data_IF_135799439392
#
_entry.id   IF_135799439392
#
_cell.length_a   1.000
_cell.length_b   1.000
_cell.length_c   1.000
_cell.angle_alpha   90.00
_cell.angle_beta   90.00
_cell.angle_gamma   90.00
#
_symmetry.space_group_name_H-M   'P 1'
#
loop_
_entity.id
_entity.type
_entity.pdbx_description
1 polymer ?
#
# COMPACT_ATOMS: atom_id res chain seq x y z
N UNK A 1 18.55 -59.84 21.45
CA UNK A 1 19.18 -59.86 22.49
C UNK A 1 19.19 -58.36 22.83
N UNK A 2 18.40 -57.77 23.79
CA UNK A 2 18.73 -56.22 23.79
C UNK A 2 19.77 -56.43 25.29
N UNK A 3 20.95 -55.84 24.24
CA UNK A 3 22.09 -55.31 25.30
C UNK A 3 21.95 -54.18 25.55
N UNK A 4 20.88 -53.07 24.70
CA UNK A 4 21.11 -52.02 25.98
C UNK A 4 19.04 -51.62 26.13
N UNK A 5 19.15 -50.77 27.09
CA UNK A 5 18.02 -50.40 27.50
C UNK A 5 17.07 -49.50 26.53
N UNK A 6 17.79 -48.36 25.83
CA UNK A 6 17.23 -47.75 25.06
C UNK A 6 17.52 -48.23 23.54
N UNK A 7 16.48 -47.36 22.53
CA UNK A 7 17.01 -47.64 21.42
C UNK A 7 18.37 -46.87 20.51
N UNK A 8 18.93 -46.83 19.66
CA UNK A 8 19.57 -45.80 19.01
C UNK A 8 19.32 -43.92 18.91
N UNK A 9 18.23 -44.29 18.57
CA UNK A 9 17.57 -43.32 18.04
C UNK A 9 17.64 -42.26 19.78
N UNK A 10 16.95 -42.93 20.76
CA UNK A 10 17.05 -42.54 22.17
C UNK A 10 18.53 -42.48 23.02
N UNK A 11 19.76 -43.09 22.58
CA UNK A 11 20.91 -42.77 22.81
C UNK A 11 21.03 -41.78 21.94
N UNK A 12 20.93 -41.47 21.03
CA UNK A 12 21.39 -40.39 19.94
C UNK A 12 21.10 -38.95 21.06
N UNK A 13 19.48 -38.59 21.60
CA UNK A 13 19.25 -37.81 22.45
C UNK A 13 19.76 -37.57 23.75
N UNK A 14 20.39 -38.93 24.23
CA UNK A 14 20.79 -39.14 25.75
C UNK A 14 22.29 -37.94 25.31
N UNK A 15 23.03 -38.55 24.02
CA UNK A 15 24.13 -37.91 23.68
C UNK A 15 24.05 -36.79 23.39
N UNK A 16 23.13 -36.20 22.78
CA UNK A 16 23.29 -34.86 22.40
C UNK A 16 22.69 -33.62 23.75
N UNK A 17 22.18 -34.74 24.60
CA UNK A 17 22.01 -33.61 26.32
C UNK A 17 22.98 -33.56 26.45
N UNK A 18 24.06 -34.54 26.94
CA UNK A 18 25.58 -34.13 27.39
C UNK A 18 26.31 -34.04 26.89
N UNK A 19 26.29 -33.65 25.44
CA UNK A 19 27.02 -33.19 24.72
C UNK A 19 27.08 -31.26 25.46
N UNK A 20 25.11 -30.72 25.19
CA UNK A 20 24.96 -29.61 25.31
C UNK A 20 24.91 -29.13 26.99
N UNK A 21 25.41 -30.25 27.83
CA UNK A 21 25.14 -30.01 29.10
C UNK A 21 24.46 -29.88 30.11
N UNK A 22 23.33 -30.34 29.57
CA UNK A 22 21.92 -30.42 30.48
C UNK A 22 21.57 -31.89 30.78
N UNK A 23 20.87 -31.43 32.42
CA UNK A 23 20.78 -33.06 32.85
C UNK A 23 20.00 -34.04 32.42
N UNK A 24 20.01 -34.85 32.09
CA UNK A 24 19.74 -35.76 31.13
C UNK A 24 19.20 -36.81 31.99
N UNK A 25 18.65 -37.17 33.09
CA UNK A 25 18.03 -37.73 34.21
C UNK A 25 16.65 -37.20 34.08
N UNK A 26 16.36 -36.32 33.85
CA UNK A 26 14.70 -35.74 33.76
C UNK A 26 14.31 -36.88 32.54
N UNK A 27 14.75 -37.25 31.47
CA UNK A 27 14.36 -37.79 30.17
C UNK A 27 15.15 -39.01 30.09
N UNK A 28 16.27 -39.28 30.46
CA UNK A 28 16.89 -40.26 30.14
C UNK A 28 15.84 -41.97 31.12
N UNK A 29 15.03 -42.63 30.49
CA UNK A 29 13.70 -43.09 30.95
C UNK A 29 13.15 -43.96 29.73
N UNK A 30 12.92 -45.15 30.01
CA UNK A 30 12.43 -46.07 29.09
C UNK A 30 10.74 -45.87 28.51
N UNK A 31 10.23 -45.04 29.39
CA UNK A 31 8.77 -44.30 29.12
C UNK A 31 8.82 -43.24 27.84
N UNK A 32 10.10 -42.66 27.72
CA UNK A 32 9.82 -41.79 26.82
C UNK A 32 10.70 -42.29 25.25
N UNK A 33 9.97 -42.15 24.54
CA UNK A 33 10.45 -42.26 22.88
C UNK A 33 11.64 -41.38 22.74
N UNK A 34 12.15 -41.70 21.54
CA UNK A 34 13.45 -40.27 21.42
C UNK A 34 12.78 -39.28 20.88
N UNK A 35 11.49 -38.89 20.69
CA UNK A 35 10.28 -37.95 19.79
C UNK A 35 10.57 -37.02 21.33
N UNK A 36 9.61 -37.73 22.36
CA UNK A 36 9.39 -37.10 23.46
C UNK A 36 10.65 -36.68 23.96
N UNK A 37 11.63 -37.27 24.01
CA UNK A 37 13.27 -37.22 24.60
C UNK A 37 13.67 -35.85 24.11
N UNK A 38 13.33 -36.20 22.60
CA UNK A 38 13.71 -34.52 21.86
C UNK A 38 13.08 -33.65 22.38
N UNK A 39 11.97 -33.70 22.43
CA UNK A 39 11.33 -32.16 23.40
C UNK A 39 11.86 -31.95 24.45
N UNK A 40 12.04 -32.82 25.71
CA UNK A 40 12.54 -32.55 26.67
C UNK A 40 14.16 -32.05 27.01
N UNK A 41 14.89 -32.78 25.91
CA UNK A 41 16.07 -32.19 25.81
C UNK A 41 15.77 -30.28 25.46
N UNK A 42 15.06 -30.29 24.27
CA UNK A 42 15.17 -29.00 23.76
C UNK A 42 14.63 -27.60 24.60
N UNK A 43 13.67 -28.36 25.99
CA UNK A 43 13.72 -27.40 26.49
C UNK A 43 14.22 -27.10 27.81
N UNK A 44 14.99 -28.19 28.45
CA UNK A 44 16.19 -28.08 29.40
C UNK A 44 17.59 -26.87 28.51
N UNK A 45 17.70 -27.24 27.18
CA UNK A 45 18.65 -26.22 26.47
C UNK A 45 18.61 -24.62 26.57
N UNK A 46 16.92 -24.58 26.77
CA UNK A 46 16.70 -23.40 27.12
C UNK A 46 16.24 -22.98 28.87
N UNK A 47 16.99 -23.82 29.33
CA UNK A 47 16.57 -23.28 30.59
C UNK A 47 14.70 -23.34 31.27
N UNK A 48 14.02 -23.92 30.40
CA UNK A 48 12.52 -24.30 30.60
C UNK A 48 12.75 -25.09 32.03
N UNK A 49 10.57 -25.14 32.40
CA UNK A 49 11.12 -26.55 33.28
C UNK A 49 9.67 -27.33 32.77
N UNK A 50 10.49 -27.93 32.32
CA UNK A 50 10.42 -29.04 31.52
C UNK A 50 9.69 -30.11 32.57
N UNK A 51 9.67 -30.00 34.14
CA UNK A 51 8.61 -31.28 34.74
C UNK A 51 6.66 -31.00 34.26
N UNK A 52 6.74 -29.61 33.84
CA UNK A 52 5.68 -29.36 33.61
C UNK A 52 4.61 -30.32 32.12
N UNK A 53 6.30 -30.91 31.65
CA UNK A 53 5.64 -31.89 30.23
C UNK A 53 6.84 -33.16 29.96
N UNK A 54 7.07 -33.23 30.83
CA UNK A 54 7.81 -34.59 30.92
C UNK A 54 7.11 -35.83 31.68
N UNK A 55 6.19 -35.64 30.57
CA UNK A 55 5.08 -36.66 31.48
C UNK A 55 4.68 -37.99 30.43
N UNK A 56 4.71 -39.07 30.82
CA UNK A 56 4.93 -40.41 29.83
C UNK A 56 3.59 -40.02 28.98
N UNK A 57 2.91 -40.01 29.34
CA UNK A 57 1.17 -39.47 28.95
C UNK A 57 0.75 -38.30 27.55
N UNK A 58 1.97 -37.33 27.37
CA UNK A 58 2.16 -36.62 26.91
C UNK A 58 2.85 -36.94 25.35
N UNK A 59 2.46 -36.89 24.39
CA UNK A 59 2.75 -37.24 23.13
C UNK A 59 4.11 -36.05 22.39
N UNK A 60 4.75 -36.57 21.44
CA UNK A 60 5.89 -35.20 20.97
C UNK A 60 5.46 -34.22 20.62
N UNK A 61 4.02 -34.22 20.25
CA UNK A 61 3.58 -33.28 19.63
C UNK A 61 2.67 -32.47 21.15
N UNK A 62 2.25 -32.94 21.83
CA UNK A 62 2.45 -31.85 22.84
C UNK A 62 3.08 -31.73 24.15
N UNK A 63 4.15 -32.42 23.65
CA UNK A 63 5.23 -31.65 24.58
C UNK A 63 6.12 -30.48 24.00
N UNK A 64 6.00 -30.96 22.63
CA UNK A 64 6.72 -29.82 21.85
C UNK A 64 5.65 -28.08 21.89
N UNK A 65 3.96 -28.29 21.74
CA UNK A 65 3.45 -27.24 21.82
C UNK A 65 3.29 -26.98 23.25
N UNK A 66 3.58 -27.17 24.42
CA UNK A 66 3.54 -27.14 25.66
C UNK A 66 5.20 -26.17 25.89
N UNK A 67 6.56 -27.25 25.44
CA UNK A 67 8.11 -26.35 25.33
C UNK A 67 7.59 -25.20 24.57
N UNK A 68 7.16 -24.67 23.51
CA UNK A 68 7.46 -23.59 22.31
C UNK A 68 6.06 -22.76 23.21
N UNK A 69 5.40 -22.99 23.99
CA UNK A 69 4.65 -21.99 24.72
C UNK A 69 5.47 -21.34 25.58
N UNK A 70 6.39 -22.28 26.75
CA UNK A 70 6.88 -22.08 27.75
C UNK A 70 7.92 -21.04 27.18
N UNK A 71 8.57 -21.36 26.13
CA UNK A 71 9.58 -20.53 25.97
C UNK A 71 9.07 -18.82 25.53
N UNK A 72 7.78 -18.72 25.56
CA UNK A 72 7.38 -17.64 25.64
C UNK A 72 6.52 -16.55 26.91
N UNK A 73 7.04 -17.65 28.34
CA UNK A 73 6.44 -17.25 29.52
C UNK A 73 5.19 -17.39 29.90
N UNK A 74 4.27 -18.56 28.96
CA UNK A 74 3.16 -19.07 29.50
C UNK A 74 3.10 -20.83 29.21
N UNK A 75 1.87 -21.38 29.88
CA UNK A 75 1.85 -22.60 30.22
C UNK A 75 0.54 -23.32 29.49
N UNK A 76 0.83 -24.04 28.60
CA UNK A 76 -0.16 -24.87 27.53
C UNK A 76 -0.77 -25.83 28.84
N UNK A 77 -0.06 -26.34 29.58
CA UNK A 77 0.14 -28.11 30.24
C UNK A 77 -1.80 -28.00 30.74
N UNK A 78 -2.26 -27.02 31.33
CA UNK A 78 -3.63 -27.30 31.99
C UNK A 78 -4.44 -27.75 30.58
N UNK A 79 -4.49 -27.50 29.31
CA UNK A 79 -5.39 -27.21 28.57
C UNK A 79 -5.15 -28.38 27.54
N UNK A 80 -4.11 -29.58 27.41
CA UNK A 80 -4.01 -30.86 26.80
C UNK A 80 -4.82 -31.66 27.75
N UNK A 81 -5.21 -32.73 26.88
CA UNK A 81 -5.78 -33.87 27.45
C UNK A 81 -6.98 -34.12 27.92
N UNK A 82 -7.67 -32.49 27.57
CA UNK A 82 -8.90 -31.81 28.01
C UNK A 82 -10.15 -32.02 26.95
N UNK A 83 -9.95 -32.69 25.61
CA UNK A 83 -10.75 -32.98 24.68
C UNK A 83 -10.61 -31.84 23.59
N UNK A 84 -9.43 -30.93 23.50
CA UNK A 84 -9.21 -30.01 22.70
C UNK A 84 -8.50 -31.02 22.06
N UNK A 85 -8.62 -30.52 20.47
CA UNK A 85 -7.75 -31.10 19.39
C UNK A 85 -6.66 -30.22 18.67
N UNK A 86 -5.54 -30.67 18.23
CA UNK A 86 -4.47 -30.17 18.03
C UNK A 86 -4.41 -28.03 17.13
N UNK A 87 -6.01 -28.12 16.69
CA UNK A 87 -6.03 -26.89 16.27
C UNK A 87 -6.65 -25.75 17.19
N UNK A 88 -7.27 -26.70 18.02
CA UNK A 88 -8.01 -26.03 18.86
C UNK A 88 -6.92 -25.31 20.18
N UNK A 89 -5.67 -26.66 20.46
CA UNK A 89 -4.37 -26.34 21.55
C UNK A 89 -3.34 -25.37 20.57
N UNK A 90 -3.30 -25.48 19.28
CA UNK A 90 -2.55 -23.90 18.73
C UNK A 90 -3.20 -22.73 19.16
N UNK A 91 -4.20 -22.47 19.00
CA UNK A 91 -5.09 -21.31 18.77
C UNK A 91 -5.15 -21.12 20.07
N UNK A 92 -4.79 -21.73 21.36
CA UNK A 92 -4.78 -21.54 22.98
C UNK A 92 -3.43 -21.07 23.27
N UNK A 93 -2.01 -21.78 22.52
CA UNK A 93 -0.68 -21.35 22.79
C UNK A 93 -1.09 -20.52 22.36
N UNK A 94 -0.86 -20.01 20.69
CA UNK A 94 -0.82 -18.46 20.34
C UNK A 94 -1.57 -17.83 21.18
N UNK A 95 -2.62 -17.56 21.55
CA UNK A 95 -2.96 -16.24 22.51
C UNK A 95 -2.54 -16.42 24.01
N UNK A 96 -2.50 -17.75 24.76
CA UNK A 96 -1.11 -17.69 25.60
C UNK A 96 0.30 -16.77 25.39
N UNK A 97 0.69 -16.80 24.00
CA UNK A 97 2.09 -16.31 23.69
C UNK A 97 1.69 -15.00 23.24
N UNK A 98 0.56 -14.75 23.13
CA UNK A 98 0.28 -12.81 22.79
C UNK A 98 -0.25 -12.20 23.99
N UNK A 99 -0.75 -13.24 24.98
CA UNK A 99 -0.83 -12.16 26.43
C UNK A 99 -2.08 -12.45 26.91
N UNK A 100 -2.92 -12.73 25.65
CA UNK A 100 -4.28 -12.80 25.43
C UNK A 100 -5.23 -13.77 26.77
N UNK A 101 -6.34 -13.35 27.18
CA UNK A 101 -6.84 -13.97 27.84
C UNK A 101 -8.04 -15.27 27.33
N UNK A 102 -7.61 -16.03 27.22
CA UNK A 102 -7.37 -17.29 26.87
C UNK A 102 -8.50 -18.28 27.18
N UNK A 103 -9.46 -18.01 28.63
CA UNK A 103 -10.50 -18.45 29.02
C UNK A 103 -11.86 -18.16 28.41
N UNK A 104 -11.82 -16.81 27.44
CA UNK A 104 -12.75 -16.28 26.93
C UNK A 104 -13.73 -17.67 25.67
N UNK A 105 -12.01 -17.93 24.90
CA UNK A 105 -11.97 -19.59 24.12
C UNK A 105 -11.89 -20.77 23.87
N UNK A 106 -11.13 -20.89 25.05
CA UNK A 106 -10.90 -21.94 25.39
C UNK A 106 -12.01 -23.42 26.04
N UNK A 107 -12.78 -23.13 25.15
CA UNK A 107 -14.09 -24.34 24.73
C UNK A 107 -13.87 -25.58 23.92
N UNK A 108 -13.40 -26.70 24.64
CA UNK A 108 -13.59 -27.66 23.49
C UNK A 108 -15.20 -27.74 22.46
N UNK A 109 -15.88 -27.20 22.84
CA UNK A 109 -17.06 -27.37 22.19
C UNK A 109 -17.18 -26.44 20.39
N UNK A 110 -16.06 -25.67 20.68
CA UNK A 110 -16.06 -24.14 19.94
C UNK A 110 -15.50 -24.68 18.85
N UNK A 111 -15.67 -24.83 17.47
CA UNK A 111 -14.25 -25.18 16.38
C UNK A 111 -13.94 -24.26 16.43
N UNK A 112 -12.11 -24.96 15.60
CA UNK A 112 -11.08 -24.05 15.18
C UNK A 112 -11.14 -23.16 14.43
N UNK A 113 -12.54 -22.79 13.59
CA UNK A 113 -12.72 -21.64 13.37
C UNK A 113 -13.41 -20.17 14.67
N UNK A 114 -14.10 -20.82 15.08
CA UNK A 114 -14.54 -19.83 15.96
C UNK A 114 -13.77 -19.44 17.14
N UNK A 115 -12.73 -20.19 17.42
CA UNK A 115 -11.74 -19.53 18.54
C UNK A 115 -10.67 -18.82 17.40
N UNK A 116 -10.34 -19.26 15.97
CA UNK A 116 -9.51 -18.16 15.15
C UNK A 116 -9.73 -16.81 15.17
N UNK A 117 -11.37 -17.28 15.52
CA UNK A 117 -12.10 -15.41 15.21
C UNK A 117 -12.00 -14.87 16.74
N UNK A 118 -12.08 -15.45 17.55
CA UNK A 118 -12.39 -14.87 18.94
C UNK A 118 -10.64 -14.47 19.06
N UNK A 119 -10.14 -15.12 19.10
CA UNK A 119 -8.35 -14.81 19.15
C UNK A 119 -8.30 -13.73 18.00
N UNK A 120 -8.67 -13.45 16.74
CA UNK A 120 -8.30 -12.49 15.93
C UNK A 120 -9.12 -10.78 16.43
N UNK A 121 -10.19 -11.17 16.87
CA UNK A 121 -10.50 -10.05 17.78
C UNK A 121 -10.12 -9.48 19.17
N UNK A 122 -9.76 -10.25 19.95
CA UNK A 122 -9.39 -9.92 21.33
C UNK A 122 -7.53 -9.37 20.77
N UNK A 123 -7.08 -9.86 19.58
CA UNK A 123 -5.52 -9.23 19.16
C UNK A 123 -6.04 -8.17 18.54
N UNK A 124 -7.07 -7.73 17.84
CA UNK A 124 -7.45 -6.29 17.53
C UNK A 124 -8.08 -5.30 18.73
N UNK A 125 -8.27 -5.84 20.05
CA UNK A 125 -8.53 -5.17 21.25
C UNK A 125 -10.01 -5.09 20.94
N UNK A 126 -10.47 -5.52 20.17
CA UNK A 126 -12.25 -5.54 20.08
C UNK A 126 -12.93 -6.31 21.50
N UNK A 127 -13.88 -5.34 22.18
CA UNK A 127 -14.40 -5.28 23.64
C UNK A 127 -15.61 -6.61 23.28
N UNK A 128 -15.26 -8.02 23.29
CA UNK A 128 -15.44 -8.70 22.69
C UNK A 128 -16.04 -9.50 24.10
N UNK A 129 -15.71 -9.37 25.16
CA UNK A 129 -15.44 -9.87 26.34
C UNK A 129 -16.91 -9.76 26.99
N UNK A 130 -17.23 -8.04 26.37
CA UNK A 130 -18.77 -8.48 27.24
C UNK A 130 -19.94 -9.15 26.18
N UNK A 131 -19.66 -10.02 25.88
CA UNK A 131 -20.87 -11.09 25.09
C UNK A 131 -20.56 -12.46 25.67
N UNK A 132 -21.78 -13.22 25.86
CA UNK A 132 -21.64 -14.67 26.05
C UNK A 132 -21.65 -15.21 24.70
N UNK A 133 -20.19 -15.30 24.40
CA UNK A 133 -19.96 -16.02 22.66
C UNK A 133 -20.08 -17.30 22.39
N UNK A 134 -20.60 -18.01 23.95
CA UNK A 134 -21.44 -19.35 23.56
C UNK A 134 -22.31 -19.62 23.03
N UNK A 135 -23.43 -18.86 23.36
CA UNK A 135 -25.24 -18.20 22.71
C UNK A 135 -25.04 -17.72 21.53
N UNK A 136 -23.92 -17.77 20.78
CA UNK A 136 -23.68 -17.14 19.12
C UNK A 136 -23.61 -18.28 18.24
N UNK A 137 -23.99 -18.53 17.33
CA UNK A 137 -23.71 -19.47 16.14
C UNK A 137 -22.97 -19.04 15.64
N UNK A 138 -21.60 -19.40 14.70
CA UNK A 138 -20.53 -19.35 14.01
C UNK A 138 -21.08 -17.89 13.20
N UNK A 139 -22.17 -17.84 12.89
CA UNK A 139 -22.35 -16.60 12.21
C UNK A 139 -22.46 -15.41 12.43
N UNK A 140 -23.42 -15.37 13.53
CA UNK A 140 -23.84 -14.44 14.49
C UNK A 140 -22.94 -13.84 15.23
N UNK A 141 -21.77 -14.84 15.53
CA UNK A 141 -20.19 -14.26 16.28
C UNK A 141 -19.67 -13.35 15.24
N UNK A 142 -19.72 -14.06 13.98
CA UNK A 142 -18.80 -12.91 12.31
C UNK A 142 -19.63 -12.00 12.24
N UNK A 143 -20.66 -11.53 12.57
CA UNK A 143 -21.70 -10.84 12.48
C UNK A 143 -21.38 -9.77 13.23
N UNK A 144 -21.02 -9.87 14.77
CA UNK A 144 -20.73 -8.91 16.01
C UNK A 144 -19.10 -8.53 15.74
N UNK A 145 -18.17 -9.33 15.14
CA UNK A 145 -17.06 -9.10 15.30
C UNK A 145 -17.17 -8.18 13.79
N UNK A 146 -17.99 -8.29 12.68
CA UNK A 146 -17.71 -7.38 11.50
C UNK A 146 -18.08 -5.74 11.88
N UNK A 147 -19.35 -5.72 12.69
CA UNK A 147 -19.57 -4.43 13.07
C UNK A 147 -18.84 -3.77 14.07
N UNK A 148 -17.95 -4.53 15.17
CA UNK A 148 -17.15 -3.78 15.76
C UNK A 148 -15.64 -3.57 15.10
N UNK A 149 -15.70 -4.36 14.37
CA UNK A 149 -14.31 -3.58 13.36
C UNK A 149 -14.68 -2.78 12.81
N UNK A 150 -15.90 -2.82 12.23
CA UNK A 150 -16.53 -1.15 11.54
C UNK A 150 -16.64 0.05 12.56
N UNK A 151 -16.51 -0.33 13.85
CA UNK A 151 -16.53 0.63 14.65
C UNK A 151 -18.24 0.67 15.22
N UNK A 152 -19.09 -0.12 14.62
CA UNK A 152 -20.45 0.04 15.50
C UNK A 152 -20.90 -0.70 16.67
N UNK A 153 -22.06 0.12 17.02
CA UNK A 153 -22.16 0.14 18.61
C UNK A 153 -23.44 -1.66 18.34
N UNK A 154 -22.83 -2.43 18.20
CA UNK A 154 -23.43 -4.04 17.94
C UNK A 154 -24.71 -4.68 18.67
N UNK A 155 -24.36 -3.54 19.72
CA UNK A 155 -25.59 -3.75 20.96
C UNK A 155 -27.28 -3.48 20.32
N UNK A 156 -27.06 -2.66 19.02
CA UNK A 156 -28.39 -2.51 18.52
C UNK A 156 -28.69 -4.22 17.36
N UNK A 157 -27.88 -5.18 17.27
CA UNK A 157 -28.07 -6.39 16.31
C UNK A 157 -27.53 -7.43 17.12
N UNK A 158 -27.43 -7.66 18.59
CA UNK A 158 -26.31 -8.70 18.72
C UNK A 158 -27.32 -9.70 19.96
N UNK A 159 -28.56 -9.85 19.64
CA UNK A 159 -29.76 -10.96 19.91
C UNK A 159 -29.62 -12.25 19.64
N UNK A 160 -29.74 -12.91 19.89
CA UNK A 160 -29.37 -14.60 20.01
C UNK A 160 -29.94 -14.88 19.43
N UNK A 161 -31.58 -14.28 19.14
CA UNK A 161 -32.48 -15.30 18.33
C UNK A 161 -32.79 -14.47 17.08
N UNK A 162 -32.10 -13.23 17.09
CA UNK A 162 -32.29 -12.76 15.64
C UNK A 162 -31.05 -13.75 14.42
N UNK A 163 -32.12 -13.69 13.40
CA UNK A 163 -31.96 -14.61 12.34
C UNK A 163 -31.56 -13.46 11.05
N UNK A 164 -31.49 -12.37 11.57
CA UNK A 164 -31.10 -11.38 10.26
C UNK A 164 -30.33 -10.33 10.69
N UNK A 165 -29.15 -10.78 11.35
CA UNK A 165 -28.07 -10.03 11.98
C UNK A 165 -27.14 -9.46 10.89
N UNK A 166 -27.47 -10.28 9.73
CA UNK A 166 -26.69 -9.81 8.36
C UNK A 166 -27.23 -8.00 7.77
N UNK A 167 -28.26 -8.76 7.71
CA UNK A 167 -29.19 -7.23 7.20
C UNK A 167 -29.70 -6.61 8.30
N UNK A 168 -29.39 -6.43 9.42
CA UNK A 168 -29.52 -5.59 10.42
C UNK A 168 -28.07 -4.74 10.82
N UNK A 169 -26.75 -5.69 10.55
CA UNK A 169 -25.51 -4.87 10.37
C UNK A 169 -25.23 -4.19 9.21
N UNK A 170 -25.83 -4.76 7.93
CA UNK A 170 -25.85 -4.16 7.05
C UNK A 170 -26.81 -2.69 6.43
N UNK A 171 -27.81 -2.72 7.25
CA UNK A 171 -28.84 -1.49 8.16
C UNK A 171 -27.79 -0.66 8.70
N UNK A 172 -27.06 -1.01 10.09
CA UNK A 172 -26.51 -0.25 10.88
C UNK A 172 -25.08 0.60 10.33
N UNK A 173 -24.37 -0.34 9.95
CA UNK A 173 -23.10 -0.07 8.42
C UNK A 173 -23.33 1.27 7.79
N UNK A 174 -25.19 1.31 6.60
CA UNK A 174 -25.36 2.28 5.73
C UNK A 174 -26.07 3.83 6.66
N UNK A 175 -26.59 3.42 8.08
CA UNK A 175 -27.45 4.43 8.67
C UNK A 175 -25.90 5.37 9.07
N UNK A 176 -24.96 4.57 9.52
CA UNK A 176 -23.88 5.09 10.16
C UNK A 176 -23.23 6.07 8.99
N UNK A 177 -22.88 5.70 7.94
CA UNK A 177 -22.01 6.43 6.73
C UNK A 177 -23.37 7.32 6.62
N UNK A 178 -24.35 7.44 6.15
CA UNK A 178 -25.15 8.54 5.72
C UNK A 178 -26.02 7.35 4.33
N UNK A 179 -27.26 7.79 4.11
CA UNK A 179 -28.04 7.23 2.82
C UNK A 179 -27.68 7.92 1.55
N UNK A 180 -27.15 8.85 1.31
CA UNK A 180 -26.61 9.03 -0.12
C UNK A 180 -25.30 8.07 -0.52
N UNK A 181 -24.22 8.39 0.32
CA UNK A 181 -23.19 7.58 0.43
C UNK A 181 -23.52 5.97 -0.03
N UNK A 182 -24.16 5.74 0.76
CA UNK A 182 -24.72 3.97 0.71
C UNK A 182 -25.59 3.62 -0.20
N UNK A 183 -25.63 4.94 -1.41
CA UNK A 183 -26.53 3.97 -2.70
C UNK A 183 -25.88 4.66 -4.01
N UNK A 184 -24.03 4.89 -3.39
CA UNK A 184 -23.28 4.75 -4.44
C UNK A 184 -23.33 3.72 -5.71
N UNK A 185 -23.13 3.98 -6.31
CA UNK A 185 -22.78 2.80 -8.22
C UNK A 185 -21.94 1.74 -8.28
N UNK A 186 -22.36 0.47 -7.39
CA UNK A 186 -21.27 -0.14 -7.50
C UNK A 186 -20.40 -0.54 -5.88
N UNK A 187 -21.08 0.41 -4.78
CA UNK A 187 -20.28 0.78 -3.80
C UNK A 187 -20.22 -0.32 -2.86
N UNK A 188 -19.42 -1.41 -2.52
CA UNK A 188 -19.29 -2.38 -1.53
C UNK A 188 -19.20 -2.38 -0.17
N UNK A 189 -19.82 -3.54 0.70
CA UNK A 189 -20.17 -3.28 2.38
C UNK A 189 -19.03 -2.98 2.96
N UNK A 190 -17.28 -3.22 2.32
CA UNK A 190 -16.34 -3.20 3.25
C UNK A 190 -15.99 -1.76 2.76
N UNK A 191 -15.92 -1.10 1.34
CA UNK A 191 -15.69 0.51 1.63
C UNK A 191 -16.79 1.40 2.69
N UNK A 192 -18.09 1.00 2.92
CA UNK A 192 -18.63 1.41 4.02
C UNK A 192 -18.43 1.12 5.31
N UNK A 193 -17.88 -0.47 5.60
CA UNK A 193 -17.48 -0.39 7.19
C UNK A 193 -16.48 0.46 7.16
N UNK A 194 -15.35 0.29 6.25
CA UNK A 194 -13.93 1.24 6.53
C UNK A 194 -14.50 2.53 6.80
N UNK A 195 -15.30 3.12 6.08
CA UNK A 195 -15.77 4.62 6.30
C UNK A 195 -16.49 4.82 7.88
N UNK A 196 -17.56 3.89 7.62
CA UNK A 196 -18.32 3.89 9.33
C UNK A 196 -16.92 3.37 10.59
N UNK A 197 -15.93 2.62 9.83
CA UNK A 197 -15.01 2.88 11.41
C UNK A 197 -14.41 3.96 11.10
N UNK A 198 -13.74 4.53 10.21
CA UNK A 198 -13.28 6.57 10.62
C UNK A 198 -14.15 7.32 10.90
N UNK A 199 -15.22 7.47 10.78
CA UNK A 199 -16.76 8.22 11.28
C UNK A 199 -16.72 8.21 12.89
N UNK A 200 -16.85 6.85 13.39
CA UNK A 200 -16.58 6.36 14.66
C UNK A 200 -15.23 6.92 15.56
N UNK A 201 -13.99 6.58 14.51
CA UNK A 201 -12.89 7.12 15.10
C UNK A 201 -12.67 8.50 15.52
N UNK A 202 -13.98 9.35 14.97
CA UNK A 202 -14.11 10.97 15.29
C UNK A 202 -13.71 11.74 14.01
N UNK A 203 -13.29 11.22 12.67
CA UNK A 203 -13.31 11.69 11.90
C UNK A 203 -14.71 12.46 11.11
N UNK A 204 -14.72 13.78 10.65
CA UNK A 204 -15.52 14.52 10.20
C UNK A 204 -15.99 14.29 8.92
N UNK A 205 -16.99 13.63 8.41
CA UNK A 205 -17.86 13.21 7.27
C UNK A 205 -18.42 13.96 6.54
N UNK A 206 -19.16 14.72 7.54
CA UNK A 206 -20.11 16.04 7.33
C UNK A 206 -20.38 16.66 5.43
N UNK A 207 -19.22 17.02 5.33
CA UNK A 207 -18.61 17.70 3.95
C UNK A 207 -19.44 16.75 2.50
N UNK A 208 -19.58 15.53 2.89
CA UNK A 208 -19.47 14.57 1.57
C UNK A 208 -20.55 13.59 2.44
N UNK A 209 -20.92 13.26 3.49
CA UNK A 209 -21.78 12.39 4.04
C UNK A 209 -23.11 12.13 3.01
N UNK A 210 -23.60 13.27 2.45
CA UNK A 210 -24.92 13.68 1.10
C UNK A 210 -24.63 13.69 -0.18
N UNK A 211 -23.18 12.98 -0.32
CA UNK A 211 -23.17 12.64 -2.18
C UNK A 211 -22.65 11.38 -2.16
N UNK A 212 -23.24 11.06 -3.32
CA UNK A 212 -22.94 9.56 -4.08
C UNK A 212 -22.20 9.15 -5.04
N UNK A 213 -21.10 8.49 -4.09
CA UNK A 213 -20.43 8.08 -4.72
C UNK A 213 -20.28 6.95 -5.68
N UNK A 214 -19.30 6.46 -6.61
CA UNK A 214 -18.89 5.47 -6.90
C UNK A 214 -18.32 4.43 -6.33
N UNK A 215 -17.99 3.27 -6.79
CA UNK A 215 -16.77 2.30 -5.98
C UNK A 215 -15.30 3.23 -6.03
N UNK A 216 -15.30 3.65 -7.34
CA UNK A 216 -13.89 4.04 -7.50
C UNK A 216 -13.21 4.99 -6.72
N UNK A 217 -13.91 6.54 -6.67
CA UNK A 217 -14.19 7.69 -6.19
C UNK A 217 -13.97 6.81 -4.27
N UNK A 218 -15.03 6.47 -4.25
CA UNK A 218 -15.10 6.04 -2.77
C UNK A 218 -13.68 5.25 -2.36
N UNK A 219 -12.81 4.40 -3.55
CA UNK A 219 -11.49 4.12 -2.83
C UNK A 219 -10.76 4.64 -2.41
N UNK A 220 -10.72 5.95 -3.55
CA UNK A 220 -9.77 7.23 -3.38
C UNK A 220 -9.82 7.79 -2.32
N UNK A 221 -11.26 8.06 -1.40
CA UNK A 221 -11.55 8.60 -0.29
C UNK A 221 -10.49 8.04 0.68
N UNK A 222 -11.33 6.04 0.84
CA UNK A 222 -10.83 5.16 1.84
C UNK A 222 -9.05 5.19 1.88
N UNK A 223 -8.43 5.27 1.02
CA UNK A 223 -6.82 5.21 0.52
C UNK A 223 -6.65 6.86 1.55
N UNK A 224 -7.08 7.89 1.29
CA UNK A 224 -6.97 8.92 1.65
C UNK A 224 -6.95 8.80 3.15
N UNK A 225 -7.89 8.45 3.69
CA UNK A 225 -7.69 8.03 5.27
C UNK A 225 -6.84 7.39 6.08
N UNK A 226 -6.73 6.04 4.92
CA UNK A 226 -5.61 5.13 5.62
C UNK A 226 -4.39 5.92 5.43
N UNK A 227 -4.03 7.01 4.55
CA UNK A 227 -2.65 7.60 4.57
C UNK A 227 -2.52 8.85 5.42
N UNK A 228 -3.71 9.01 6.15
CA UNK A 228 -3.91 10.22 7.08
C UNK A 228 -3.89 11.25 6.11
N UNK A 229 -4.30 11.90 4.71
CA UNK A 229 -4.50 13.08 3.83
C UNK A 229 -5.80 13.70 4.29
N UNK A 230 -6.26 14.75 4.44
CA UNK A 230 -7.16 15.63 4.37
C UNK A 230 -8.12 15.42 3.03
N UNK A 231 -8.67 14.38 3.39
CA UNK A 231 -10.19 14.30 2.25
C UNK A 231 -11.17 15.04 1.51
N UNK A 232 -11.31 16.40 2.52
CA UNK A 232 -12.26 17.31 1.99
C UNK A 232 -11.40 18.13 0.68
N UNK A 233 -10.00 17.97 0.20
CA UNK A 233 -9.75 18.59 -0.82
C UNK A 233 -10.14 17.74 -1.84
N UNK A 234 -10.37 16.66 -1.82
CA UNK A 234 -10.84 15.68 -3.46
C UNK A 234 -12.06 14.52 -3.49
N UNK A 235 -12.74 15.37 -1.79
CA UNK A 235 -13.98 14.22 -1.65
C UNK A 235 -14.92 15.15 -2.18
N UNK A 236 -15.11 15.27 -3.31
CA UNK A 236 -16.06 15.96 -3.97
C UNK A 236 -16.58 15.36 -5.54
N UNK A 237 -17.81 15.28 -5.56
CA UNK A 237 -18.76 14.39 -7.24
C UNK A 237 -18.60 15.06 -8.00
N UNK A 238 -17.86 16.36 -8.48
CA UNK A 238 -17.22 17.40 -9.37
C UNK A 238 -15.56 15.97 -9.77
N UNK A 239 -14.94 15.50 -9.16
CA UNK A 239 -14.06 15.13 -9.23
C UNK A 239 -14.02 13.56 -10.09
N UNK A 240 -13.25 13.78 -11.59
CA UNK A 240 -13.31 12.45 -11.70
C UNK A 240 -12.24 11.29 -10.87
N UNK A 241 -12.24 10.16 -10.83
CA UNK A 241 -11.11 9.09 -9.97
C UNK A 241 -10.10 9.57 -10.14
N UNK A 242 -9.53 9.75 -11.14
CA UNK A 242 -8.00 9.73 -11.60
C UNK A 242 -7.93 11.41 -11.28
N UNK A 243 -8.54 12.82 -11.26
CA UNK A 243 -8.36 13.97 -10.08
C UNK A 243 -8.30 13.64 -8.42
N UNK A 244 -9.09 13.05 -8.42
CA UNK A 244 -9.18 12.72 -7.03
C UNK A 244 -8.24 11.92 -6.77
N UNK A 245 -7.33 11.19 -7.65
CA UNK A 245 -5.71 10.17 -7.30
C UNK A 245 -4.96 11.18 -7.02
N UNK A 246 -4.73 12.15 -8.08
CA UNK A 246 -3.77 13.37 -8.59
C UNK A 246 -3.38 14.41 -7.47
N UNK A 247 -5.16 14.54 -6.72
CA UNK A 247 -5.05 15.59 -5.41
C UNK A 247 -4.21 14.60 -4.04
N UNK A 248 -4.83 13.38 -4.23
CA UNK A 248 -4.76 12.58 -2.99
C UNK A 248 -2.77 12.29 -2.90
N UNK A 249 -2.22 12.01 -3.93
CA UNK A 249 -0.79 12.12 -4.48
C UNK A 249 -0.26 13.19 -3.94
N UNK A 250 -0.74 14.61 -4.21
CA UNK A 250 0.00 15.55 -3.97
C UNK A 250 -0.47 15.70 -2.22
N UNK A 251 -1.12 15.84 -1.99
CA UNK A 251 -0.77 15.53 0.07
C UNK A 251 -0.03 14.83 0.51
N UNK A 252 -0.17 13.55 -0.06
CA UNK A 252 0.78 12.46 0.27
C UNK A 252 2.24 12.76 0.17
N UNK A 253 2.85 13.54 -0.88
CA UNK A 253 3.77 14.17 -1.11
C UNK A 253 3.96 15.55 -0.45
N UNK A 254 2.79 16.40 0.44
CA UNK A 254 2.65 17.65 0.92
C UNK A 254 3.27 18.58 -0.25
N UNK A 255 2.51 18.49 -1.44
CA UNK A 255 2.32 19.58 -2.53
C UNK A 255 1.24 20.29 -1.86
N UNK A 256 0.89 21.89 -2.16
CA UNK A 256 -0.14 22.43 -2.31
C UNK A 256 -1.06 22.16 -3.35
N UNK A 257 -1.70 21.29 -2.92
CA UNK A 257 -2.91 20.79 -4.13
C UNK A 257 -3.65 22.18 -4.64
N UNK A 258 -3.88 22.86 -3.43
CA UNK A 258 -4.34 24.55 -3.90
C UNK A 258 -4.45 24.88 -5.22
N UNK A 259 -3.13 24.65 -5.60
CA UNK A 259 -2.92 25.55 -7.30
C UNK A 259 -3.50 24.58 -8.26
N UNK A 260 -3.63 23.47 -7.79
CA UNK A 260 -4.52 22.70 -8.96
C UNK A 260 -5.53 21.49 -9.26
N UNK A 261 -6.07 21.79 -7.70
CA UNK A 261 -7.41 20.56 -7.08
C UNK A 261 -8.57 21.73 -7.69
N UNK A 262 -8.31 22.05 -9.56
CA UNK A 262 -9.78 22.41 -10.09
C UNK A 262 -10.08 21.59 -10.76
N UNK A 263 -11.44 21.35 -11.19
CA UNK A 263 -11.81 20.82 -12.12
C UNK A 263 -11.74 21.40 -13.72
N UNK A 264 -11.08 22.58 -13.37
CA UNK A 264 -10.79 23.43 -14.95
C UNK A 264 -9.57 22.36 -15.45
N UNK A 265 -8.85 21.39 -14.74
CA UNK A 265 -7.63 20.72 -15.01
C UNK A 265 -8.05 19.36 -15.35
N UNK A 266 -7.72 18.76 -16.20
CA UNK A 266 -7.40 17.22 -16.49
C UNK A 266 -6.61 16.72 -15.30
N UNK A 267 -6.62 14.76 -15.35
CA UNK A 267 -5.85 14.86 -14.52
C UNK A 267 -4.21 14.48 -14.79
N UNK A 268 -3.79 14.32 -16.25
CA UNK A 268 -2.67 14.57 -16.75
C UNK A 268 -2.13 16.40 -16.58
N UNK A 269 -3.00 17.03 -16.54
CA UNK A 269 -2.65 18.52 -16.02
C UNK A 269 -2.02 18.41 -14.85
N UNK A 270 -3.05 17.92 -13.74
CA UNK A 270 -2.64 17.73 -12.33
C UNK A 270 -1.24 17.28 -12.15
N UNK A 271 -1.06 15.84 -12.94
CA UNK A 271 -0.04 15.00 -12.59
C UNK A 271 1.43 15.78 -13.16
N UNK A 272 1.18 16.88 -14.15
CA UNK A 272 2.51 17.62 -14.28
C UNK A 272 2.98 19.17 -13.18
N UNK A 273 1.69 19.72 -13.01
CA UNK A 273 1.60 19.98 -11.43
C UNK A 273 2.25 19.81 -10.51
N UNK A 274 1.40 18.69 -9.90
CA UNK A 274 2.08 17.83 -9.07
C UNK A 274 3.85 17.31 -9.01
N UNK A 275 4.13 16.58 -10.40
CA UNK A 275 5.85 16.75 -10.77
C UNK A 275 5.92 17.40 -10.14
N UNK A 276 6.04 18.72 -10.62
CA UNK A 276 6.81 20.03 -10.38
C UNK A 276 6.46 20.41 -9.12
N UNK A 277 5.66 20.61 -8.16
CA UNK A 277 5.57 21.08 -7.18
C UNK A 277 6.18 19.98 -6.33
N UNK A 278 6.43 19.08 -6.26
CA UNK A 278 6.97 17.87 -5.43
C UNK A 278 8.53 17.79 -5.11
N UNK A 279 9.12 18.30 -6.53
CA UNK A 279 10.90 18.81 -6.64
C UNK A 279 10.65 20.18 -6.48
N UNK A 280 10.02 21.13 -6.28
CA UNK A 280 9.93 22.31 -5.52
C UNK A 280 10.04 23.68 -6.78
N UNK A 281 9.59 23.09 -7.76
CA UNK A 281 9.63 23.95 -9.16
C UNK A 281 8.76 25.24 -8.97
N UNK A 282 8.69 26.09 -9.27
CA UNK A 282 7.98 27.11 -9.95
C UNK A 282 7.18 26.66 -10.37
N UNK A 283 5.70 26.74 -10.70
CA UNK A 283 4.27 25.98 -11.41
C UNK A 283 3.32 27.20 -11.74
N UNK A 284 3.83 28.17 -11.37
CA UNK A 284 2.77 29.40 -12.26
C UNK A 284 2.97 29.58 -13.50
N UNK A 285 4.31 29.29 -13.88
CA UNK A 285 4.14 29.81 -15.59
C UNK A 285 3.45 28.55 -16.25
N UNK A 286 3.00 27.49 -15.24
CA UNK A 286 2.22 26.51 -16.34
C UNK A 286 1.19 25.95 -16.07
N UNK A 287 0.68 26.29 -14.54
CA UNK A 287 -0.33 26.04 -14.03
C UNK A 287 -1.25 27.05 -14.98
N UNK A 288 -1.81 26.83 -15.56
CA UNK A 288 -3.03 27.21 -16.28
C UNK A 288 -3.69 26.28 -16.77
N UNK A 289 -4.88 26.35 -16.67
CA UNK A 289 -5.84 24.88 -17.67
C UNK A 289 -5.61 25.20 -19.04
N UNK A 290 -5.63 26.14 -19.74
CA UNK A 290 -5.74 26.14 -21.12
C UNK A 290 -4.10 25.54 -21.07
N UNK A 291 -3.08 25.31 -21.08
CA UNK A 291 -2.03 24.43 -21.58
C UNK A 291 -2.40 22.94 -21.46
N UNK A 292 -2.41 22.26 -22.40
CA UNK A 292 -2.45 20.48 -22.32
C UNK A 292 -0.99 20.29 -21.46
N UNK A 293 -1.31 18.96 -21.34
CA UNK A 293 -0.23 18.07 -20.22
C UNK A 293 1.19 17.82 -20.81
N UNK A 294 0.98 17.98 -22.08
CA UNK A 294 2.14 18.14 -23.55
C UNK A 294 2.63 19.21 -23.54
N UNK A 295 2.32 20.19 -23.47
CA UNK A 295 2.54 21.90 -22.61
C UNK A 295 3.63 22.09 -21.59
N UNK A 296 2.28 21.77 -20.71
CA UNK A 296 2.92 21.89 -19.12
C UNK A 296 4.03 21.09 -19.18
N UNK A 297 4.36 19.92 -19.77
CA UNK A 297 5.62 19.18 -19.28
C UNK A 297 6.90 19.91 -20.19
N UNK A 298 6.57 20.19 -21.53
CA UNK A 298 8.04 20.90 -22.45
C UNK A 298 8.65 22.55 -21.17
N UNK A 299 6.99 23.12 -20.61
CA UNK A 299 7.69 24.10 -19.92
C UNK A 299 8.14 24.17 -18.31
N UNK A 300 7.94 22.68 -17.82
CA UNK A 300 8.17 21.86 -16.52
C UNK A 300 9.96 21.39 -16.87
N UNK A 301 9.94 20.82 -18.02
CA UNK A 301 11.15 20.63 -18.48
C UNK A 301 12.36 21.59 -18.19
N UNK A 302 11.95 22.96 -18.97
CA UNK A 302 12.80 23.60 -19.19
C UNK A 302 13.16 24.85 -18.22
N UNK A 303 12.21 24.18 -16.68
CA UNK A 303 12.85 25.10 -15.26
C UNK A 303 13.31 23.71 -14.99
N UNK A 304 13.42 22.62 -14.90
CA UNK A 304 13.83 21.51 -14.58
C UNK A 304 15.00 21.64 -14.96
N UNK A 305 15.19 22.29 -15.91
CA UNK A 305 16.95 22.62 -16.90
C UNK A 305 17.62 23.46 -16.62
N UNK A 306 17.23 24.22 -15.48
CA UNK A 306 17.61 25.71 -15.03
C UNK A 306 17.30 26.95 -16.43
N UNK A 307 16.48 26.97 -17.58
CA UNK A 307 16.44 27.40 -18.40
C UNK A 307 15.25 28.58 -17.84
N UNK A 308 15.07 30.02 -18.87
CA UNK A 308 14.11 30.81 -18.46
C UNK A 308 13.15 30.21 -19.41
N UNK A 309 11.91 29.65 -18.85
CA UNK A 309 10.67 28.95 -19.70
C UNK A 309 10.25 30.13 -20.06
N UNK A 310 9.86 31.62 -19.91
CA UNK A 310 9.34 32.52 -19.86
C UNK A 310 8.51 32.47 -21.37
N UNK A 311 9.74 31.95 -22.12
CA UNK A 311 9.07 32.09 -24.11
C UNK A 311 8.34 31.05 -24.22
N UNK A 312 8.14 29.93 -23.41
CA UNK A 312 7.32 28.73 -23.84
C UNK A 312 5.83 28.96 -22.91
N UNK A 313 5.60 30.11 -21.92
CA UNK A 313 4.97 29.92 -21.43
C UNK A 313 3.46 31.08 -22.22
N UNK A 314 3.28 30.47 -23.47
CA UNK A 314 2.55 31.09 -24.76
C UNK A 314 1.42 29.80 -25.49
N UNK A 315 0.64 29.84 -25.06
CA UNK A 315 -1.29 29.04 -24.86
C UNK A 315 -0.51 28.73 -26.84
N UNK A 316 -0.42 30.03 -27.50
CA UNK A 316 -0.34 29.46 -28.98
C UNK A 316 0.99 28.55 -29.54
N UNK A 317 1.57 28.24 -28.78
CA UNK A 317 2.20 27.01 -29.00
C UNK A 317 2.37 25.96 -28.74
N UNK A 318 2.13 24.65 -29.95
CA UNK A 318 1.76 23.43 -29.87
C UNK A 318 3.22 22.45 -28.93
N UNK A 319 3.08 21.77 -28.12
CA UNK A 319 4.24 21.09 -27.50
C UNK A 319 5.63 20.64 -28.54
N UNK A 320 5.13 20.38 -29.38
CA UNK A 320 6.37 20.38 -30.47
C UNK A 320 7.31 21.64 -30.73
N UNK A 321 6.23 22.74 -31.51
CA UNK A 321 7.17 23.94 -31.37
C UNK A 321 7.83 24.18 -29.33
N UNK A 322 6.99 23.69 -28.90
CA UNK A 322 7.79 24.13 -27.59
C UNK A 322 8.85 23.11 -27.23
N UNK A 323 9.03 22.05 -27.59
CA UNK A 323 10.41 21.29 -27.38
C UNK A 323 11.59 21.96 -28.45
N UNK A 324 11.28 22.90 -29.45
CA UNK A 324 12.50 23.03 -30.58
C UNK A 324 12.68 24.34 -29.54
N UNK A 325 11.91 25.24 -29.02
CA UNK A 325 12.38 26.22 -27.85
C UNK A 325 13.00 25.85 -26.65
N UNK A 326 12.64 24.69 -26.06
CA UNK A 326 13.55 24.02 -24.72
C UNK A 326 14.44 23.39 -25.45
N UNK A 327 15.19 22.69 -26.54
CA UNK A 327 16.24 22.38 -26.68
C UNK A 327 17.00 23.62 -27.30
N UNK A 328 16.35 24.58 -27.66
CA UNK A 328 17.36 25.45 -28.35
C UNK A 328 18.10 26.03 -26.80
N UNK A 329 16.87 26.56 -25.62
CA UNK A 329 17.16 26.93 -24.88
C UNK A 329 18.24 26.40 -23.67
N UNK A 330 18.32 24.77 -23.55
CA UNK A 330 19.17 24.12 -23.01
C UNK A 330 20.85 24.69 -23.77
N UNK A 331 20.54 24.92 -24.67
CA UNK A 331 21.88 24.62 -26.24
C UNK A 331 22.39 26.20 -25.81
N UNK A 332 21.85 27.02 -24.91
CA UNK A 332 21.98 28.35 -25.15
C UNK A 332 22.11 29.03 -26.38
N UNK A 333 21.22 28.59 -27.17
CA UNK A 333 20.81 29.54 -28.79
C UNK A 333 19.97 30.43 -28.40
N UNK A 334 20.18 31.54 -29.05
CA UNK A 334 18.88 32.30 -29.27
C UNK A 334 17.63 32.33 -29.79
N UNK A 335 16.85 32.03 -29.26
CA UNK A 335 15.48 30.91 -29.08
C UNK A 335 14.58 32.45 -30.18
N UNK A 336 14.72 33.59 -29.62
CA UNK A 336 13.77 34.36 -30.22
C UNK A 336 14.17 34.59 -31.88
N UNK A 337 15.34 33.90 -32.78
CA UNK A 337 15.04 33.88 -33.93
C UNK A 337 14.04 33.07 -34.42
N UNK A 338 13.58 32.00 -34.22
CA UNK A 338 12.48 31.29 -34.29
C UNK A 338 10.86 30.99 -33.32
N UNK A 339 11.32 31.19 -32.10
CA UNK A 339 9.89 31.05 -31.38
C UNK A 339 9.08 31.95 -32.09
N UNK A 340 8.00 31.49 -32.68
CA UNK A 340 7.05 32.37 -33.40
C UNK A 340 5.45 30.67 -33.36
N UNK A 341 4.77 31.42 -33.08
CA UNK A 341 3.68 30.62 -32.96
C UNK A 341 2.73 30.05 -34.49
N UNK A 342 3.28 31.42 -34.99
CA UNK A 342 2.59 31.05 -36.76
C UNK A 342 3.54 30.74 -37.34
N UNK A 343 5.19 29.50 -36.87
CA UNK A 343 5.73 29.16 -37.57
C UNK A 343 5.36 27.55 -37.05
N UNK A 344 5.20 26.88 -38.33
CA UNK A 344 5.38 25.18 -37.91
C UNK A 344 6.33 24.42 -37.22
N UNK A 345 5.54 23.56 -36.63
CA UNK A 345 6.75 22.64 -35.50
C UNK A 345 8.07 22.36 -36.43
N UNK A 346 7.83 21.98 -37.74
CA UNK A 346 8.48 21.57 -38.61
C UNK A 346 9.90 22.49 -38.79
N UNK A 347 9.14 23.92 -38.93
CA UNK A 347 10.41 25.36 -39.28
C UNK A 347 10.66 25.32 -38.45
N UNK A 348 10.43 25.16 -37.00
CA UNK A 348 10.91 25.96 -36.02
C UNK A 348 11.82 24.87 -35.12
N UNK A 349 12.15 23.68 -35.74
CA UNK A 349 12.68 22.25 -35.91
C UNK A 349 13.55 23.07 -36.70
N UNK A 350 13.45 22.63 -38.14
CA UNK A 350 14.82 23.01 -39.20
C UNK A 350 15.73 24.10 -38.77
N UNK A 351 14.79 25.66 -38.50
CA UNK A 351 16.00 26.53 -38.44
C UNK A 351 16.58 26.53 -36.72
N UNK A 352 16.14 25.70 -35.45
CA UNK A 352 16.90 24.74 -34.34
C UNK A 352 17.74 23.97 -34.72
N UNK A 353 17.90 23.11 -35.49
CA UNK A 353 18.66 22.39 -35.88
C UNK A 353 20.06 22.62 -36.55
N UNK A 354 19.58 23.86 -36.99
CA UNK A 354 20.93 24.51 -38.33
C UNK A 354 21.74 25.09 -37.22
N UNK A 355 20.89 26.02 -36.31
CA UNK A 355 21.91 26.65 -35.00
C UNK A 355 22.29 26.07 -34.25
N UNK A 356 21.78 25.43 -33.92
CA UNK A 356 22.41 23.90 -33.00
C UNK A 356 24.36 23.44 -33.46
N UNK A 357 23.54 23.06 -34.85
CA UNK A 357 24.67 22.95 -35.56
C UNK A 357 25.72 23.95 -36.07
N UNK A 358 25.76 25.26 -35.95
CA UNK A 358 26.52 26.23 -35.26
C UNK A 358 25.99 27.49 -36.81
N UNK A 359 25.00 26.95 -38.02
CA UNK A 359 24.93 27.84 -38.52
C UNK A 359 23.93 29.31 -38.34
N UNK A 360 23.73 30.26 -39.30
CA UNK A 360 23.02 31.72 -38.93
C UNK A 360 22.02 31.00 -39.73
N UNK A 361 21.01 30.59 -39.17
CA UNK A 361 19.49 30.88 -39.88
C UNK A 361 19.04 31.75 -40.32
N UNK A 362 19.09 32.65 -39.87
CA UNK A 362 18.28 34.07 -39.56
C UNK A 362 17.61 34.49 -41.24
N UNK A 363 18.97 33.90 -42.24
CA UNK A 363 18.42 34.65 -43.56
C UNK A 363 17.24 33.90 -44.18
N UNK A 364 16.83 32.73 -43.56
CA UNK A 364 16.32 31.57 -44.06
C UNK A 364 15.14 31.60 -43.67
N UNK A 365 14.75 32.56 -42.94
CA UNK A 365 13.22 32.50 -41.97
C UNK A 365 11.92 32.85 -42.91
N UNK A 366 12.56 33.46 -44.53
CA UNK A 366 11.34 33.24 -45.30
C UNK A 366 11.01 32.35 -46.09
N UNK A 367 11.20 31.06 -46.33
CA UNK A 367 11.39 29.86 -46.38
C UNK A 367 10.24 28.82 -45.56
N UNK A 368 9.84 28.10 -46.40
CA UNK A 368 8.80 27.18 -46.21
C UNK A 368 9.66 25.85 -45.66
N UNK A 369 8.51 24.80 -44.44
CA UNK A 369 9.23 24.04 -44.54
C UNK A 369 10.08 22.90 -45.63
N UNK A 370 9.79 22.67 -46.78
CA UNK A 370 10.67 22.38 -47.57
C UNK A 370 11.75 22.13 -47.77
N UNK A 371 11.79 24.30 -48.14
CA UNK A 371 12.71 24.62 -48.25
C UNK A 371 13.76 24.91 -47.74
N UNK A 372 12.92 24.85 -46.41
CA UNK A 372 14.51 25.03 -45.03
C UNK A 372 14.89 23.58 -44.36
N UNK A 373 13.83 22.44 -44.79
CA UNK A 373 14.78 20.64 -44.90
C UNK A 373 15.79 21.00 -46.03
N UNK A 374 15.52 21.51 -47.58
CA UNK A 374 16.44 20.90 -48.20
C UNK A 374 17.61 21.72 -48.04
N UNK A 375 17.37 23.22 -47.36
CA UNK A 375 19.12 23.51 -47.34
C UNK A 375 19.41 23.33 -46.17
N UNK A 376 18.90 22.55 -44.73
CA UNK A 376 19.37 21.87 -43.54
C UNK A 376 19.83 20.46 -43.77
N UNK A 377 19.88 20.06 -45.12
CA UNK A 377 19.79 18.62 -45.60
C UNK A 377 21.16 18.94 -46.40
N UNK A 378 21.37 19.89 -46.99
CA UNK A 378 22.45 20.53 -48.03
C UNK A 378 23.77 21.51 -46.83
N UNK A 379 23.83 22.32 -46.07
CA UNK A 379 24.73 22.22 -44.69
C UNK A 379 25.31 21.50 -43.94
N UNK A 380 24.60 19.83 -43.90
CA UNK A 380 24.67 18.99 -43.00
C UNK A 380 25.52 18.45 -43.61
N UNK A 381 25.45 17.95 -45.56
CA UNK A 381 25.99 17.67 -46.03
C UNK A 381 27.50 18.14 -46.49
N UNK A 382 27.20 19.45 -46.32
CA UNK A 382 29.09 20.29 -46.63
C UNK A 382 29.49 20.63 -45.21
N UNK A 383 28.99 20.10 -43.90
CA UNK A 383 29.66 20.02 -42.56
C UNK A 383 30.19 18.95 -42.51
N UNK A 384 29.82 17.48 -43.29
CA UNK A 384 30.35 16.05 -43.33
C UNK A 384 31.65 16.32 -44.52
N UNK A 385 31.36 16.64 -45.06
CA UNK A 385 32.35 17.13 -46.04
C UNK A 385 33.69 17.72 -46.09
N UNK A 386 33.68 18.86 -44.92
CA UNK A 386 34.56 19.68 -44.03
C UNK A 386 35.01 19.10 -42.85
N UNK A 387 34.12 17.78 -42.30
CA UNK A 387 34.72 17.51 -41.35
C UNK A 387 35.51 16.17 -41.92
N UNK A 388 35.50 15.48 -42.99
CA UNK A 388 36.37 14.66 -43.73
C UNK A 388 37.79 15.11 -44.32
N UNK A 389 37.83 16.17 -44.70
CA UNK A 389 39.09 16.98 -45.30
C UNK A 389 39.44 17.61 -44.01
N UNK A 390 38.93 17.67 -43.22
CA UNK A 390 40.30 18.13 -41.75
C UNK A 390 40.27 16.68 -41.04
N UNK A 391 39.72 15.89 -41.19
CA UNK A 391 40.17 14.24 -40.71
C UNK A 391 41.43 13.56 -41.13
N UNK A 392 41.22 14.24 -42.75
CA UNK A 392 42.69 13.87 -44.02
C UNK A 392 43.86 14.80 -43.94
N UNK A 393 43.75 15.81 -43.26
CA UNK A 393 44.66 16.94 -43.03
C UNK A 393 45.55 16.62 -42.04
N UNK A 394 44.97 16.24 -40.56
CA UNK A 394 45.28 15.76 -39.35
C UNK A 394 46.17 14.42 -39.42
N UNK A 395 45.88 13.36 -40.59
CA UNK A 395 46.99 12.36 -40.84
C UNK A 395 48.48 12.32 -40.79
#
# INVERSE_FOLDING_TARGET
>A
MKFNRFDANQIREINKGIKSGVDVSSYEKECFDSSQMREIRLGLEKNLDVSVYSKPEYNSKDMQMIRETLEYGADLSGYIGVGFDDQQLYWISKGLRDGLNVSIYANPSFSNYMMAEIYAALKAKLPIEKYDISRFSKYQFQQIVLGLKSGLDVSLYDDYDNENMFEDRVRLVKECVGTALSQGENVTLQQLSKICYYKNEGIDTSSWENYRFDRDKLDQIIRGLDNNVDVDFFAKPKFSKEQMYEIRHGLMENCDVSIYADTDYDASQMCEIRKGLRIGLDVSLYSNPKFDSTQMFEIRQAIKEGSDASILANENFNSRQMRAIRNGLIENLDVYIYANPEFSADKMYYIYKGMSAGFDMKKYLDFNDSQLKSVLEGLFEALEICKKMLAEENK
#
